data_IF_863091947913
#
_entry.id   IF_863091947913
#
_cell.length_a   1.000
_cell.length_b   1.000
_cell.length_c   1.000
_cell.angle_alpha   90.00
_cell.angle_beta   90.00
_cell.angle_gamma   90.00
#
_symmetry.space_group_name_H-M   'P 1'
#
loop_
_entity.id
_entity.type
_entity.pdbx_description
1 polymer ?
#
# COMPACT_ATOMS: atom_id res chain seq x y z
N UNK A 1 -21.75 -7.25 -20.97
CA UNK A 1 -21.73 -7.50 -18.95
C UNK A 1 -22.56 -8.50 -18.42
N UNK A 2 -22.37 -9.59 -17.36
CA UNK A 2 -23.55 -9.64 -16.67
C UNK A 2 -24.13 -8.66 -16.18
N UNK A 3 -25.52 -9.12 -16.28
CA UNK A 3 -26.60 -7.90 -15.77
C UNK A 3 -26.08 -7.40 -13.74
N UNK A 4 -26.41 -9.04 -13.45
CA UNK A 4 -25.75 -8.99 -12.04
C UNK A 4 -24.87 -8.25 -12.00
N UNK A 5 -23.72 -7.97 -12.49
CA UNK A 5 -22.07 -7.00 -11.84
C UNK A 5 -22.48 -5.70 -12.37
N UNK A 6 -23.34 -5.31 -12.91
CA UNK A 6 -23.67 -3.55 -13.75
C UNK A 6 -23.73 -2.79 -12.23
N UNK A 7 -24.27 -3.46 -11.08
CA UNK A 7 -25.05 -2.51 -10.15
C UNK A 7 -24.58 -2.36 -9.30
N UNK A 8 -23.18 -2.71 -9.36
CA UNK A 8 -22.36 -3.13 -8.29
C UNK A 8 -21.19 -1.62 -8.53
N UNK A 9 -21.04 -0.82 -7.76
CA UNK A 9 -19.99 0.23 -7.89
C UNK A 9 -18.45 -0.08 -7.69
N UNK A 10 -18.55 -1.27 -6.75
CA UNK A 10 -16.99 -1.42 -5.76
C UNK A 10 -17.08 -3.04 -6.53
N UNK A 11 -16.21 -3.20 -6.98
CA UNK A 11 -15.19 -4.96 -7.92
C UNK A 11 -14.63 -5.21 -6.67
N UNK A 12 -14.55 -6.86 -5.54
CA UNK A 12 -13.09 -7.33 -4.92
C UNK A 12 -13.03 -8.61 -5.75
N UNK A 13 -11.71 -8.19 -6.10
CA UNK A 13 -11.45 -9.37 -7.02
C UNK A 13 -10.21 -10.44 -6.44
N UNK A 14 -11.09 -11.89 -6.25
CA UNK A 14 -10.28 -12.87 -5.90
C UNK A 14 -9.67 -13.57 -7.03
N UNK A 15 -7.88 -13.19 -6.98
CA UNK A 15 -7.50 -13.51 -8.31
C UNK A 15 -7.32 -15.19 -7.83
N UNK A 16 -7.01 -16.26 -9.15
CA UNK A 16 -6.50 -17.30 -9.48
C UNK A 16 -5.64 -17.83 -10.30
N UNK A 17 -4.55 -18.55 -10.27
CA UNK A 17 -3.41 -18.70 -11.18
C UNK A 17 -3.16 -17.64 -12.09
N UNK A 18 -3.09 -17.26 -13.19
CA UNK A 18 -2.82 -16.61 -14.32
C UNK A 18 -3.69 -15.11 -14.08
N UNK A 19 -4.70 -15.18 -13.51
CA UNK A 19 -5.27 -14.24 -13.03
C UNK A 19 -4.76 -12.80 -12.73
N UNK A 20 -3.44 -13.45 -11.47
CA UNK A 20 -2.82 -12.39 -10.67
C UNK A 20 -1.76 -11.54 -11.25
N UNK A 21 -1.76 -11.75 -12.64
CA UNK A 21 -1.35 -10.55 -13.52
C UNK A 21 -2.23 -10.01 -14.46
N UNK A 22 -3.70 -10.50 -14.75
CA UNK A 22 -4.06 -9.26 -15.35
C UNK A 22 -4.56 -8.40 -14.69
N UNK A 23 -4.44 -7.17 -15.49
CA UNK A 23 -4.38 -5.82 -14.54
C UNK A 23 -6.21 -5.26 -14.86
N UNK A 24 -6.95 -5.64 -14.07
CA UNK A 24 -8.44 -5.54 -14.13
C UNK A 24 -8.90 -4.05 -14.13
N UNK A 25 -8.11 -3.00 -13.29
CA UNK A 25 -8.33 -1.65 -13.29
C UNK A 25 -8.07 -1.18 -15.06
N UNK A 26 -7.33 -1.82 -15.98
CA UNK A 26 -6.65 -1.59 -16.82
C UNK A 26 -8.14 -1.93 -18.03
N UNK A 27 -9.03 -2.97 -17.96
CA UNK A 27 -9.81 -3.70 -18.75
C UNK A 27 -9.95 -2.69 -19.08
N UNK A 28 -10.80 -2.86 -21.07
CA UNK A 28 -11.17 -1.92 -21.39
C UNK A 28 -12.91 -2.25 -22.07
N UNK A 29 -13.78 -1.89 -21.64
CA UNK A 29 -14.96 -1.97 -22.06
C UNK A 29 -15.49 -1.39 -23.42
N UNK A 30 -15.70 -2.30 -24.61
CA UNK A 30 -16.08 -2.16 -25.87
C UNK A 30 -17.53 -2.00 -25.79
N UNK A 31 -18.44 -1.85 -24.69
CA UNK A 31 -20.05 -1.34 -24.70
C UNK A 31 -20.11 0.12 -24.81
N UNK A 32 -18.98 0.26 -23.20
CA UNK A 32 -19.23 2.01 -22.64
C UNK A 32 -17.92 2.89 -23.38
N UNK A 33 -16.99 2.09 -24.41
CA UNK A 33 -16.03 2.74 -24.70
C UNK A 33 -14.85 3.19 -23.77
N UNK A 34 -14.58 2.78 -22.62
CA UNK A 34 -14.08 3.33 -21.60
C UNK A 34 -13.32 1.98 -20.54
N UNK A 35 -12.40 2.09 -20.15
CA UNK A 35 -11.45 1.59 -18.63
C UNK A 35 -12.21 0.84 -17.40
N UNK A 36 -12.51 0.01 -17.45
CA UNK A 36 -12.98 -0.24 -16.08
C UNK A 36 -12.85 0.68 -14.35
N UNK A 37 -11.60 0.86 -14.59
CA UNK A 37 -11.46 2.02 -13.62
C UNK A 37 -11.74 3.45 -13.53
N UNK A 38 -12.57 3.96 -14.83
CA UNK A 38 -13.48 4.94 -15.05
C UNK A 38 -15.11 4.57 -14.74
N UNK A 39 -15.30 3.42 -14.54
CA UNK A 39 -16.59 3.21 -14.01
C UNK A 39 -16.60 2.58 -12.51
N UNK A 40 -15.85 1.81 -12.03
CA UNK A 40 -16.13 1.69 -10.81
C UNK A 40 -14.63 1.14 -10.07
N UNK A 41 -14.67 1.29 -8.66
CA UNK A 41 -13.61 0.82 -7.74
C UNK A 41 -13.00 -0.54 -8.05
N UNK A 42 -11.98 -0.82 -7.96
CA UNK A 42 -11.73 -2.26 -7.88
C UNK A 42 -10.75 -2.40 -6.87
N UNK A 43 -10.43 -3.34 -6.15
CA UNK A 43 -9.74 -3.80 -5.25
C UNK A 43 -9.76 -5.43 -5.05
N UNK A 44 -8.18 -5.89 -4.76
CA UNK A 44 -8.03 -7.09 -4.62
C UNK A 44 -8.16 -7.87 -3.26
N UNK A 45 -8.08 -9.15 -3.18
CA UNK A 45 -8.50 -9.81 -1.62
C UNK A 45 -7.70 -11.12 -2.32
N UNK A 46 -6.91 -11.66 -1.49
CA UNK A 46 -6.50 -13.07 -1.21
C UNK A 46 -7.69 -14.36 -0.93
N UNK A 47 -8.45 -13.94 -0.42
CA UNK A 47 -9.62 -15.09 -0.38
C UNK A 47 -10.74 -13.67 0.19
N UNK A 48 -11.91 -14.08 0.27
CA UNK A 48 -13.45 -13.95 0.82
C UNK A 48 -13.16 -13.94 2.10
N UNK A 49 -12.65 -15.24 2.73
CA UNK A 49 -12.46 -14.83 4.32
C UNK A 49 -11.31 -13.57 4.60
N UNK A 50 -10.25 -13.74 4.26
CA UNK A 50 -9.77 -12.22 4.32
C UNK A 50 -10.34 -11.33 4.32
N UNK A 51 -11.04 -10.97 3.17
CA UNK A 51 -11.98 -9.70 3.19
C UNK A 51 -12.70 -9.30 3.97
N UNK A 52 -13.33 -10.73 4.91
CA UNK A 52 -14.80 -10.53 5.89
C UNK A 52 -13.98 -9.92 7.08
N UNK A 53 -12.32 -10.99 7.39
CA UNK A 53 -12.04 -10.58 9.01
C UNK A 53 -11.31 -8.68 8.34
N UNK A 54 -11.22 -8.09 7.18
CA UNK A 54 -10.63 -6.63 7.09
C UNK A 54 -11.93 -5.64 7.21
N UNK A 55 -13.17 -6.19 6.84
CA UNK A 55 -14.14 -5.46 7.14
C UNK A 55 -14.70 -5.52 8.58
N UNK A 56 -14.07 -6.57 9.03
CA UNK A 56 -14.13 -6.58 10.78
C UNK A 56 -13.47 -5.75 11.97
N UNK A 57 -12.30 -5.47 10.86
CA UNK A 57 -11.26 -4.71 11.69
C UNK A 57 -11.70 -3.28 12.50
N UNK A 58 -11.69 -2.61 13.14
CA UNK A 58 -12.34 -1.13 13.43
C UNK A 58 -10.98 -0.64 13.38
N UNK A 59 -11.19 0.64 11.66
CA UNK A 59 -10.17 1.30 11.75
C UNK A 59 -9.80 2.22 12.73
N UNK A 60 -8.55 2.93 12.83
CA UNK A 60 -8.05 3.34 14.34
C UNK A 60 -7.94 5.08 13.67
N UNK A 61 -9.17 5.39 13.37
CA UNK A 61 -9.67 6.85 12.99
C UNK A 61 -9.77 7.71 14.37
N UNK A 62 -8.90 8.87 14.45
CA UNK A 62 -9.71 9.81 15.57
C UNK A 62 -11.50 10.43 15.29
N UNK A 63 -11.89 10.03 15.85
CA UNK A 63 -13.56 10.92 15.67
C UNK A 63 -15.15 9.51 14.98
N UNK A 64 -14.55 8.50 14.90
CA UNK A 64 -15.74 7.18 14.21
C UNK A 64 -16.00 7.08 13.04
N UNK A 65 -15.37 8.19 12.00
CA UNK A 65 -15.78 8.40 10.60
C UNK A 65 -15.25 7.25 10.13
N UNK A 66 -16.31 6.41 8.96
CA UNK A 66 -16.19 5.64 8.00
C UNK A 66 -14.58 6.68 6.92
N UNK A 67 -14.03 5.44 6.35
CA UNK A 67 -13.43 6.02 4.90
C UNK A 67 -14.37 6.47 4.14
N UNK A 68 -14.60 7.86 4.53
CA UNK A 68 -16.14 8.31 3.27
C UNK A 68 -15.12 9.13 2.61
N UNK A 69 -13.96 9.70 2.80
CA UNK A 69 -13.43 11.29 2.32
C UNK A 69 -12.10 10.92 2.55
N UNK A 70 -11.08 9.93 1.57
CA UNK A 70 -9.66 10.46 0.72
C UNK A 70 -9.00 12.33 1.24
N UNK A 71 -9.90 13.00 0.94
CA UNK A 71 -9.49 14.11 0.51
C UNK A 71 -10.16 15.41 1.91
N UNK A 72 -11.26 14.76 2.27
CA UNK A 72 -11.91 15.51 3.71
C UNK A 72 -12.26 14.63 4.65
N UNK A 73 -11.53 15.27 5.63
CA UNK A 73 -11.60 15.21 6.31
C UNK A 73 -11.69 13.92 7.88
N UNK A 74 -10.89 12.45 7.12
CA UNK A 74 -10.15 11.57 8.07
C UNK A 74 -9.28 12.04 8.44
N UNK A 75 -9.25 11.50 10.00
CA UNK A 75 -8.12 12.14 10.95
C UNK A 75 -7.24 11.22 10.96
N UNK A 76 -6.22 11.31 10.15
CA UNK A 76 -5.39 10.52 9.83
C UNK A 76 -4.72 10.44 11.17
N UNK A 77 -4.58 9.83 12.31
CA UNK A 77 -3.95 10.52 13.62
C UNK A 77 -2.45 10.27 13.42
N UNK A 78 -1.57 9.81 12.72
CA UNK A 78 -0.12 10.09 12.67
C UNK A 78 0.11 9.34 11.18
N UNK A 79 0.72 10.10 9.82
CA UNK A 79 1.58 9.29 9.27
C UNK A 79 3.10 8.76 9.12
N UNK A 80 3.71 8.39 8.81
CA UNK A 80 5.12 7.86 8.90
C UNK A 80 5.57 7.24 7.64
N UNK A 81 6.61 8.01 7.19
CA UNK A 81 6.62 7.92 5.92
C UNK A 81 8.56 7.78 5.18
N UNK A 82 8.59 6.76 4.94
CA UNK A 82 10.30 6.21 4.47
C UNK A 82 10.37 6.50 2.85
N UNK A 83 12.07 6.75 2.86
CA UNK A 83 12.53 7.60 1.48
C UNK A 83 13.72 6.93 1.38
N UNK A 84 14.32 5.97 0.87
CA UNK A 84 15.68 5.72 0.31
C UNK A 84 16.48 5.61 -1.27
N UNK A 85 17.27 6.72 -1.19
CA UNK A 85 17.55 6.50 -2.42
C UNK A 85 18.08 5.34 -3.28
N UNK A 86 18.69 4.19 -2.33
CA UNK A 86 19.63 3.13 -2.85
C UNK A 86 21.09 3.95 -3.42
N UNK A 87 21.47 4.51 -2.64
CA UNK A 87 22.39 4.90 -2.66
C UNK A 87 22.79 5.73 -4.04
N UNK A 88 22.13 6.38 -4.24
CA UNK A 88 21.53 7.81 -5.14
C UNK A 88 21.03 7.34 -6.36
N UNK A 89 20.86 6.01 -6.73
CA UNK A 89 20.08 5.64 -8.20
C UNK A 89 18.22 6.26 -7.99
N UNK A 90 17.99 6.28 -6.81
CA UNK A 90 16.65 6.49 -7.00
C UNK A 90 16.29 8.00 -5.76
N UNK A 91 17.03 9.02 -6.43
CA UNK A 91 16.99 10.25 -5.58
C UNK A 91 15.65 10.74 -5.22
N UNK A 92 14.49 10.75 -6.29
CA UNK A 92 13.26 10.81 -6.38
C UNK A 92 12.62 10.38 -5.27
N UNK A 93 12.98 9.40 -4.94
CA UNK A 93 12.12 8.46 -3.46
C UNK A 93 12.27 8.99 -2.18
N UNK A 94 13.05 9.89 -2.21
CA UNK A 94 13.75 10.96 -0.72
C UNK A 94 12.76 11.94 -1.15
N UNK A 95 12.32 12.43 -1.80
CA UNK A 95 11.81 13.44 -2.08
C UNK A 95 9.99 13.39 -1.87
N UNK A 96 9.86 12.17 -2.56
CA UNK A 96 8.53 11.70 -2.41
C UNK A 96 7.78 11.38 -0.62
N UNK A 97 8.45 10.53 -0.44
CA UNK A 97 8.61 10.62 1.12
C UNK A 97 8.34 11.94 2.12
N UNK A 98 9.35 13.00 1.76
CA UNK A 98 9.49 13.80 2.08
C UNK A 98 7.91 14.62 1.93
N UNK A 99 7.72 14.99 0.31
CA UNK A 99 6.34 15.79 0.09
C UNK A 99 4.91 14.77 0.47
N UNK A 100 4.99 13.60 0.53
CA UNK A 100 3.64 12.65 1.30
C UNK A 100 3.69 13.23 2.69
N UNK A 101 4.71 12.88 3.45
CA UNK A 101 4.45 13.74 4.72
C UNK A 101 4.15 15.01 5.25
N UNK A 102 4.59 16.09 4.53
CA UNK A 102 3.99 17.55 4.24
C UNK A 102 2.75 17.41 4.14
N UNK A 103 2.00 17.01 2.82
CA UNK A 103 0.95 16.87 2.34
C UNK A 103 -0.10 16.06 3.39
N UNK A 104 0.38 15.03 4.25
CA UNK A 104 -0.91 14.15 4.93
C UNK A 104 -0.74 14.15 6.26
N UNK A 105 0.70 15.15 6.72
CA UNK A 105 0.56 15.55 8.00
C UNK A 105 -0.18 16.89 8.79
N UNK A 106 -1.31 17.34 7.54
CA UNK A 106 -2.32 18.07 8.50
C UNK A 106 -1.94 19.34 8.92
N UNK A 107 -0.26 19.44 8.93
CA UNK A 107 0.69 20.69 9.88
C UNK A 107 0.80 20.41 11.09
N UNK A 108 0.65 18.86 11.83
CA UNK A 108 0.53 18.57 12.72
C UNK A 108 2.04 17.76 12.75
N UNK A 109 2.66 17.80 11.37
CA UNK A 109 4.08 16.83 11.30
C UNK A 109 3.53 15.41 11.01
N UNK A 110 3.64 14.93 9.87
CA UNK A 110 4.13 13.68 9.21
C UNK A 110 5.98 13.33 9.35
N UNK A 111 6.23 12.53 9.90
CA UNK A 111 7.44 11.38 10.68
C UNK A 111 7.91 11.24 9.18
N UNK A 112 9.11 12.17 8.71
CA UNK A 112 9.71 11.80 7.22
C UNK A 112 11.01 11.20 7.91
N UNK A 113 11.10 10.03 7.46
CA UNK A 113 12.64 8.91 8.01
C UNK A 113 13.06 8.89 6.30
N UNK A 114 14.36 9.66 5.76
CA UNK A 114 14.91 9.57 4.91
C UNK A 114 16.68 9.26 4.88
N UNK A 115 17.43 8.21 3.44
CA UNK A 115 18.15 8.32 3.59
C UNK A 115 18.61 6.82 4.99
N UNK A 116 19.83 7.48 5.91
CA UNK A 116 20.34 6.56 6.99
C UNK A 116 19.00 6.75 8.07
N UNK A 117 18.03 7.29 7.96
CA UNK A 117 16.36 7.63 8.88
C UNK A 117 15.47 6.37 8.44
N UNK A 118 15.71 6.17 7.42
CA UNK A 118 15.15 5.23 6.78
C UNK A 118 15.64 3.74 6.80
N UNK A 119 15.86 3.41 8.08
CA UNK A 119 16.14 1.72 8.31
C UNK A 119 15.16 1.10 9.16
N UNK A 120 15.59 0.10 9.52
CA UNK A 120 14.44 -1.11 9.66
C UNK A 120 13.87 -1.33 11.24
N UNK A 121 14.59 -0.36 12.43
CA UNK A 121 14.77 -0.10 13.92
C UNK A 121 13.63 1.20 13.83
N UNK A 122 13.42 2.14 12.86
CA UNK A 122 12.88 2.77 12.72
C UNK A 122 11.39 3.15 12.29
N UNK A 123 11.74 2.00 11.09
CA UNK A 123 10.65 0.98 10.47
C UNK A 123 9.34 0.60 11.86
N UNK A 124 10.29 -0.75 12.52
CA UNK A 124 9.54 -1.15 13.68
C UNK A 124 8.96 -0.12 14.41
N UNK A 125 9.70 0.61 14.82
CA UNK A 125 8.72 1.57 15.91
C UNK A 125 7.62 2.29 15.36
N UNK A 126 7.94 2.81 14.07
CA UNK A 126 6.82 3.75 13.70
C UNK A 126 5.47 2.96 13.13
N UNK A 127 5.79 2.05 12.73
CA UNK A 127 4.78 1.00 12.53
C UNK A 127 3.86 0.36 13.70
N UNK A 128 3.98 0.53 14.56
CA UNK A 128 3.27 0.02 16.07
C UNK A 128 2.40 1.23 16.64
N UNK A 129 2.97 2.53 16.27
CA UNK A 129 2.05 3.52 16.29
C UNK A 129 1.19 4.83 14.86
N UNK A 130 1.98 4.78 13.78
CA UNK A 130 1.47 5.13 12.92
C UNK A 130 -0.12 4.49 11.96
N UNK A 131 -0.85 5.45 11.87
CA UNK A 131 -2.30 5.01 11.00
C UNK A 131 -2.02 4.65 9.62
N UNK A 132 -1.05 5.63 9.19
CA UNK A 132 -0.88 5.35 7.42
C UNK A 132 0.85 5.21 7.23
N UNK A 133 1.57 4.06 6.85
CA UNK A 133 2.44 4.04 6.49
C UNK A 133 3.29 3.94 4.74
N UNK A 134 4.09 4.91 4.38
CA UNK A 134 4.20 4.97 3.19
C UNK A 134 5.68 4.67 2.88
N UNK A 135 6.28 3.71 2.11
CA UNK A 135 7.01 3.29 2.13
C UNK A 135 7.97 3.47 0.37
N UNK A 136 8.88 4.65 0.00
CA UNK A 136 9.45 5.07 -0.92
C UNK A 136 10.78 4.22 -1.04
N UNK A 137 10.92 3.57 -2.03
CA UNK A 137 12.35 2.70 -1.97
C UNK A 137 12.31 1.51 -2.94
N UNK A 138 13.61 1.05 -3.23
CA UNK A 138 14.05 -0.03 -4.33
C UNK A 138 13.18 -1.56 -3.57
N UNK A 139 12.87 -2.01 -4.59
CA UNK A 139 11.38 -3.29 -4.48
C UNK A 139 12.78 -4.57 -4.97
N UNK A 140 13.10 -5.27 -4.44
CA UNK A 140 13.88 -6.59 -4.87
C UNK A 140 12.55 -7.74 -5.30
N UNK A 141 12.52 -8.32 -6.13
CA UNK A 141 11.57 -9.27 -6.28
C UNK A 141 12.38 -10.64 -6.36
N UNK A 142 12.45 -11.56 -5.99
CA UNK A 142 13.04 -12.84 -6.23
C UNK A 142 12.10 -14.11 -6.18
N UNK A 143 11.69 -14.28 -7.63
CA UNK A 143 10.91 -15.28 -7.92
C UNK A 143 11.50 -16.86 -7.51
N UNK A 144 12.56 -16.91 -7.28
CA UNK A 144 13.56 -18.36 -7.17
C UNK A 144 13.32 -18.70 -5.54
N UNK A 145 12.93 -17.55 -4.59
CA UNK A 145 12.83 -17.17 -3.08
C UNK A 145 12.12 -16.11 -2.68
N UNK A 146 10.84 -16.34 -2.78
CA UNK A 146 9.80 -15.06 -2.87
C UNK A 146 9.52 -14.51 -1.26
N UNK A 147 10.52 -15.69 -0.52
CA UNK A 147 10.31 -15.24 0.89
C UNK A 147 11.38 -14.25 1.40
N UNK A 148 12.13 -13.89 -0.06
CA UNK A 148 13.07 -13.20 0.45
C UNK A 148 13.37 -11.90 -0.46
N UNK A 149 11.99 -11.83 -1.06
CA UNK A 149 11.72 -11.04 -1.75
C UNK A 149 11.57 -9.12 -0.95
N UNK A 150 11.96 -8.24 -0.94
CA UNK A 150 12.12 -6.99 -0.32
C UNK A 150 12.37 -5.85 -0.43
N UNK A 151 12.46 -5.16 0.31
CA UNK A 151 12.06 -3.38 0.21
C UNK A 151 14.22 -2.82 1.12
N UNK A 152 14.48 -1.85 -0.18
CA UNK A 152 16.12 -1.83 0.27
C UNK A 152 15.66 -0.86 2.10
N UNK A 153 16.14 -0.59 2.81
CA UNK A 153 16.43 0.02 3.42
C UNK A 153 18.00 0.28 3.86
N UNK A 154 18.23 1.66 5.04
CA UNK A 154 19.81 2.26 4.81
C UNK A 154 20.28 0.50 5.41
N UNK A 155 19.74 -0.13 6.57
CA UNK A 155 20.51 -1.12 7.20
C UNK A 155 20.48 -2.51 6.37
N UNK A 156 19.52 -2.49 5.40
CA UNK A 156 19.22 -4.14 5.31
C UNK A 156 18.24 -3.86 4.20
N UNK A 157 17.99 -5.16 4.45
CA UNK A 157 16.21 -5.21 3.10
C UNK A 157 15.63 -5.85 4.16
N UNK A 158 14.05 -4.65 3.89
CA UNK A 158 13.34 -6.03 4.71
C UNK A 158 12.42 -6.45 3.84
N UNK A 159 12.53 -7.86 4.30
CA UNK A 159 12.10 -9.53 3.67
C UNK A 159 10.38 -9.63 3.91
N UNK A 160 9.76 -10.04 3.21
CA UNK A 160 9.05 -10.59 3.56
C UNK A 160 8.58 -11.54 4.16
N UNK A 161 9.92 -11.88 4.79
CA UNK A 161 10.16 -13.01 6.33
C UNK A 161 9.98 -12.03 7.14
N UNK A 162 10.41 -10.66 7.32
CA UNK A 162 10.30 -10.20 8.42
C UNK A 162 9.18 -9.43 8.75
N UNK A 163 8.30 -9.17 7.51
CA UNK A 163 7.30 -8.64 6.97
C UNK A 163 6.15 -9.33 8.55
N UNK A 164 6.27 -10.86 7.86
CA UNK A 164 5.58 -11.93 9.17
C UNK A 164 5.65 -11.58 10.77
N UNK A 165 6.82 -10.88 11.50
CA UNK A 165 6.94 -10.55 12.38
C UNK A 165 6.62 -9.02 12.52
N UNK A 166 6.54 -8.41 11.88
CA UNK A 166 6.20 -6.98 12.20
C UNK A 166 4.51 -6.75 12.36
N UNK A 167 4.61 -5.89 13.75
CA UNK A 167 4.00 -5.11 14.34
C UNK A 167 2.99 -3.61 13.30
N UNK A 168 1.61 -4.17 13.00
CA UNK A 168 1.57 -3.06 12.42
C UNK A 168 -0.19 -2.45 12.77
N UNK A 169 0.13 -1.43 13.41
CA UNK A 169 -1.00 -0.50 13.52
C UNK A 169 -1.98 0.15 12.48
N UNK A 170 -0.49 0.16 11.63
CA UNK A 170 -1.55 0.85 10.11
C UNK A 170 -3.07 -0.01 9.52
N UNK A 171 -3.60 1.19 9.23
CA UNK A 171 -4.60 0.70 8.41
C UNK A 171 -4.58 1.18 6.93
N UNK A 172 -3.30 1.60 6.09
CA UNK A 172 -2.91 1.79 4.90
C UNK A 172 -1.41 1.90 5.15
N UNK A 173 -1.08 0.57 4.02
CA UNK A 173 0.68 0.71 4.03
C UNK A 173 0.22 0.87 2.52
N UNK A 174 1.15 1.98 2.11
CA UNK A 174 1.44 2.29 0.42
C UNK A 174 3.24 1.97 0.29
N UNK A 175 3.33 0.80 -0.95
CA UNK A 175 4.81 0.54 -1.56
C UNK A 175 4.55 1.18 -2.60
N UNK A 176 5.52 2.65 -2.42
CA UNK A 176 6.21 3.10 -4.16
C UNK A 176 7.81 1.97 -4.05
N UNK A 177 7.25 0.93 -4.58
CA UNK A 177 8.75 0.44 -4.85
C UNK A 177 8.47 -0.60 -5.90
N UNK A 178 9.41 -0.91 -6.70
CA UNK A 178 9.78 -1.72 -8.12
C UNK A 178 9.03 -3.20 -7.83
N UNK A 179 8.11 -3.90 -8.46
CA UNK A 179 7.14 -5.22 -8.31
C UNK A 179 6.71 -5.59 -7.18
N UNK A 180 6.22 -4.18 -6.53
CA UNK A 180 5.89 -4.94 -5.31
C UNK A 180 4.30 -5.60 -5.25
N UNK A 181 3.49 -5.84 -6.56
CA UNK A 181 2.28 -6.62 -6.48
C UNK A 181 2.84 -7.74 -7.79
N UNK A 182 3.90 -8.21 -7.88
CA UNK A 182 4.19 -9.40 -8.05
C UNK A 182 3.52 -10.34 -7.03
N UNK A 183 3.04 -11.88 -7.87
CA UNK A 183 2.94 -13.26 -7.64
C UNK A 183 3.64 -13.95 -8.10
N UNK A 184 4.02 -15.24 -7.36
CA UNK A 184 4.36 -16.68 -7.93
C UNK A 184 3.87 -17.60 -8.12
N UNK A 185 3.24 -17.99 -9.18
CA UNK A 185 2.62 -19.21 -9.52
C UNK A 185 2.81 -20.50 -9.16
#
# INVERSE_FOLDING_TARGET
MQPALAEHPHWVVVPHGPLHYLPFHALYDKQSATYLTEQRQISYTPSASVLKYCQQKPLPLKGGGQWANPIGGVGLSSIATFGHSYQGRLPLAVTEAEHVAQIMGNGAGGAAYVEEAANLPNLKAAAEHCTVLHLATHGDFRADNPLFSGLAFADGMLTTLDVFGLRLRASLVTLSACQTGRNVL
#
